data_IF_958114076522
#
_entry.id   IF_958114076522
#
_cell.length_a   1.000
_cell.length_b   1.000
_cell.length_c   1.000
_cell.angle_alpha   90.00
_cell.angle_beta   90.00
_cell.angle_gamma   90.00
#
_symmetry.space_group_name_H-M   'P 1'
#
loop_
_entity.id
_entity.type
_entity.pdbx_description
1 polymer ?
#
# COMPACT_ATOMS: atom_id res chain seq x y z
N UNK A 1 -6.99 35.63 18.68
CA UNK A 1 -7.00 35.14 17.13
C UNK A 1 -7.99 33.87 17.57
N UNK A 2 -8.77 33.69 16.68
CA UNK A 2 -9.99 32.20 16.43
C UNK A 2 -9.30 31.48 15.41
N UNK A 3 -8.72 30.25 16.40
CA UNK A 3 -8.02 28.99 15.23
C UNK A 3 -9.65 28.51 14.95
N UNK A 4 -10.35 28.98 14.28
CA UNK A 4 -11.30 28.62 13.38
C UNK A 4 -11.03 27.40 12.77
N UNK A 5 -11.03 26.25 12.90
CA UNK A 5 -10.58 24.85 12.06
C UNK A 5 -12.18 24.50 11.24
N UNK A 6 -12.50 23.89 10.17
CA UNK A 6 -13.24 23.81 9.24
C UNK A 6 -14.47 22.70 10.61
N UNK A 7 -15.58 23.50 10.19
CA UNK A 7 -16.60 22.94 10.37
C UNK A 7 -17.90 22.78 9.08
N UNK A 8 -18.89 21.54 9.48
CA UNK A 8 -19.41 20.93 8.55
C UNK A 8 -20.85 21.69 8.45
N UNK A 9 -21.55 21.92 10.13
CA UNK A 9 -22.52 22.70 10.23
C UNK A 9 -22.75 23.76 9.14
N UNK A 10 -21.32 24.28 8.93
CA UNK A 10 -21.09 25.72 8.01
C UNK A 10 -21.63 25.26 6.70
N UNK A 11 -21.80 24.03 5.90
CA UNK A 11 -21.47 23.43 4.68
C UNK A 11 -23.24 23.47 4.50
N UNK A 12 -23.84 23.78 3.12
CA UNK A 12 -24.42 22.54 2.37
C UNK A 12 -24.42 21.55 2.33
N UNK A 13 -24.83 20.33 3.51
CA UNK A 13 -23.75 18.88 3.42
C UNK A 13 -25.48 18.64 2.62
N UNK A 14 -26.61 18.31 2.70
CA UNK A 14 -27.75 18.34 1.89
C UNK A 14 -27.65 18.46 0.64
N UNK A 15 -27.17 19.67 0.17
CA UNK A 15 -27.05 19.27 -1.24
C UNK A 15 -25.79 19.38 -2.03
N UNK A 16 -25.22 18.75 -2.22
CA UNK A 16 -23.49 18.50 -2.36
C UNK A 16 -23.39 19.05 -3.55
N UNK A 17 -22.38 19.64 -4.78
CA UNK A 17 -21.67 19.93 -5.06
C UNK A 17 -21.76 19.31 -6.42
N UNK A 18 -20.97 18.02 -5.93
CA UNK A 18 -20.69 16.91 -6.66
C UNK A 18 -20.91 15.65 -5.80
N UNK A 19 -20.80 14.51 -6.66
CA UNK A 19 -21.05 13.24 -5.87
C UNK A 19 -19.91 12.13 -7.03
N UNK A 20 -19.06 11.19 -6.46
CA UNK A 20 -18.96 10.10 -6.97
C UNK A 20 -18.13 9.39 -6.82
N UNK A 21 -16.99 8.44 -7.40
CA UNK A 21 -16.50 7.61 -6.62
C UNK A 21 -14.99 8.60 -6.06
N UNK A 22 -14.82 8.11 -4.67
CA UNK A 22 -13.21 8.58 -3.99
C UNK A 22 -12.26 7.27 -4.69
N UNK A 23 -11.16 7.31 -5.20
CA UNK A 23 -9.81 6.72 -5.09
C UNK A 23 -8.63 6.89 -4.44
N UNK A 24 -8.03 6.11 -3.41
CA UNK A 24 -6.83 6.54 -2.71
C UNK A 24 -5.85 5.77 -3.50
N UNK A 25 -4.55 6.47 -3.86
CA UNK A 25 -3.92 5.60 -4.69
C UNK A 25 -2.31 5.95 -4.33
N UNK A 26 -1.53 4.72 -4.30
CA UNK A 26 0.00 5.37 -4.50
C UNK A 26 0.84 5.10 -5.48
N UNK A 27 1.43 6.18 -5.79
CA UNK A 27 2.11 6.06 -7.51
C UNK A 27 3.86 6.35 -7.15
N UNK A 28 4.55 5.58 -6.88
CA UNK A 28 5.61 5.62 -6.68
C UNK A 28 5.69 5.60 -5.01
N UNK A 29 6.53 7.03 -4.05
CA UNK A 29 6.56 7.05 -3.07
C UNK A 29 5.41 8.30 -2.57
N UNK A 30 4.57 8.80 -3.43
CA UNK A 30 3.56 9.83 -3.81
C UNK A 30 2.26 8.73 -3.74
N UNK A 31 0.93 9.58 -2.32
CA UNK A 31 -0.30 9.14 -2.58
C UNK A 31 -0.74 10.23 -3.10
N UNK A 32 -1.90 9.83 -4.34
CA UNK A 32 -2.74 10.37 -4.88
C UNK A 32 -4.63 10.33 -4.52
N UNK A 33 -5.16 11.11 -3.87
CA UNK A 33 -6.35 10.80 -4.27
C UNK A 33 -7.21 11.84 -5.51
N UNK A 34 -7.88 10.52 -5.91
CA UNK A 34 -9.03 11.23 -6.99
C UNK A 34 -10.30 11.06 -6.69
N UNK A 35 -10.80 12.02 -7.33
CA UNK A 35 -12.53 12.06 -6.73
C UNK A 35 -12.81 11.88 -8.90
N UNK A 36 -13.49 11.46 -8.74
CA UNK A 36 -14.20 10.45 -10.22
C UNK A 36 -15.63 10.38 -10.39
N UNK A 37 -16.10 10.67 -11.48
CA UNK A 37 -17.32 10.29 -11.76
C UNK A 37 -18.09 8.61 -11.57
N UNK A 38 -18.37 8.38 -11.31
CA UNK A 38 -18.73 6.70 -10.71
C UNK A 38 -19.48 6.10 -12.23
N UNK A 39 -19.60 6.74 -13.19
CA UNK A 39 -20.33 5.99 -14.60
C UNK A 39 -18.82 6.19 -15.63
N UNK A 40 -18.30 7.38 -15.90
CA UNK A 40 -17.41 8.03 -17.01
C UNK A 40 -15.52 7.08 -16.52
N UNK A 41 -15.69 7.50 -14.99
CA UNK A 41 -13.80 7.13 -14.71
C UNK A 41 -13.45 8.82 -14.50
N UNK A 42 -14.68 9.87 -15.29
CA UNK A 42 -13.42 11.05 -15.70
C UNK A 42 -13.52 11.41 -13.90
N UNK A 43 -12.05 12.18 -14.23
CA UNK A 43 -11.21 12.67 -13.50
C UNK A 43 -12.09 14.60 -12.70
N UNK A 44 -12.93 14.73 -11.61
CA UNK A 44 -13.62 15.53 -11.40
C UNK A 44 -12.37 16.97 -10.55
N UNK A 45 -11.41 15.74 -9.78
CA UNK A 45 -10.14 16.83 -8.79
C UNK A 45 -9.30 15.45 -8.09
N UNK A 46 -7.99 16.26 -7.98
CA UNK A 46 -7.19 15.34 -7.67
C UNK A 46 -6.24 16.49 -6.33
N UNK A 47 -6.03 15.33 -5.76
CA UNK A 47 -5.43 15.96 -4.30
C UNK A 47 -4.13 14.97 -4.01
N UNK A 48 -2.94 15.58 -3.95
CA UNK A 48 -1.45 15.25 -3.81
C UNK A 48 -1.38 15.12 -2.70
N UNK A 49 -1.09 13.83 -1.83
CA UNK A 49 -0.79 13.87 -0.45
C UNK A 49 0.08 13.30 0.08
N UNK A 50 0.93 14.07 0.94
CA UNK A 50 2.16 13.97 1.27
C UNK A 50 2.16 13.38 2.73
N UNK A 51 3.31 12.73 3.26
CA UNK A 51 3.53 12.21 4.55
C UNK A 51 3.56 13.07 5.41
N UNK A 52 3.30 14.60 5.66
CA UNK A 52 2.79 15.56 6.05
C UNK A 52 1.59 15.82 6.83
N UNK A 53 1.15 15.27 5.88
CA UNK A 53 -0.40 15.17 5.47
C UNK A 53 -1.48 16.60 5.79
N UNK A 54 -1.04 17.71 5.22
CA UNK A 54 -1.27 18.88 5.29
C UNK A 54 -2.68 18.65 3.95
N UNK A 55 -2.58 18.17 2.94
CA UNK A 55 -3.71 18.15 2.14
C UNK A 55 -4.93 17.61 2.56
N UNK A 56 -5.06 16.71 3.57
CA UNK A 56 -6.08 16.14 4.58
C UNK A 56 -6.33 16.94 5.31
N UNK A 57 -7.22 17.71 5.83
CA UNK A 57 -7.82 18.32 7.51
C UNK A 57 -9.41 17.77 7.52
N UNK A 58 -9.02 16.92 8.73
CA UNK A 58 -10.37 16.73 9.05
C UNK A 58 -11.43 17.67 10.21
N UNK A 59 -13.11 17.64 9.82
CA UNK A 59 -13.64 18.59 10.11
C UNK A 59 -14.01 18.61 11.62
N UNK A 60 -14.07 19.46 12.67
CA UNK A 60 -14.13 19.57 13.65
C UNK A 60 -15.40 19.22 14.63
N UNK A 61 -16.40 19.09 14.10
CA UNK A 61 -17.87 18.61 14.35
C UNK A 61 -18.33 17.35 13.66
N UNK A 62 -17.78 16.42 12.38
CA UNK A 62 -17.49 15.38 12.56
C UNK A 62 -16.80 14.95 11.89
N UNK A 63 -16.91 13.47 12.32
CA UNK A 63 -15.93 12.24 11.71
C UNK A 63 -16.24 12.14 10.35
N UNK A 64 -17.53 12.51 9.61
CA UNK A 64 -17.68 12.15 8.10
C UNK A 64 -16.77 13.08 7.22
N UNK A 65 -16.97 14.01 7.69
CA UNK A 65 -16.25 15.64 6.36
C UNK A 65 -14.86 15.74 7.12
N UNK A 66 -14.47 16.17 5.72
CA UNK A 66 -12.80 16.60 5.46
C UNK A 66 -12.51 17.82 4.61
N UNK A 67 -11.55 18.28 4.90
CA UNK A 67 -11.52 19.59 3.54
C UNK A 67 -10.03 18.94 2.95
N UNK A 68 -10.00 18.84 1.47
CA UNK A 68 -9.24 18.48 0.61
C UNK A 68 -8.85 19.45 0.14
N UNK A 69 -7.04 19.97 0.27
CA UNK A 69 -6.68 20.84 -0.91
C UNK A 69 -6.25 20.10 -1.94
N UNK A 70 -6.95 20.38 -2.81
CA UNK A 70 -7.07 20.24 -4.35
C UNK A 70 -6.07 21.19 -5.40
N UNK A 71 -5.41 19.90 -6.91
CA UNK A 71 -4.52 20.73 -7.11
C UNK A 71 -5.06 20.92 -8.74
N UNK A 72 -5.21 21.88 -9.39
CA UNK A 72 -5.93 21.87 -10.94
C UNK A 72 -4.68 22.98 -11.26
N UNK A 73 -3.79 22.56 -12.32
CA UNK A 73 -3.04 23.71 -13.39
C UNK A 73 -1.90 24.66 -13.00
N UNK A 74 -1.55 24.09 -11.42
CA UNK A 74 -0.63 24.82 -10.41
C UNK A 74 -1.56 26.01 -9.45
N UNK A 75 -2.37 25.46 -9.63
CA UNK A 75 -3.58 26.48 -8.56
C UNK A 75 -3.86 25.39 -7.70
N UNK A 76 -3.97 25.65 -6.11
CA UNK A 76 -4.82 24.72 -5.25
C UNK A 76 -6.38 25.64 -4.87
N UNK A 77 -7.27 24.28 -4.59
CA UNK A 77 -8.32 24.74 -4.43
C UNK A 77 -8.43 23.85 -2.75
N UNK A 78 -9.33 24.24 -2.10
CA UNK A 78 -9.95 23.67 -1.01
C UNK A 78 -11.69 23.31 -1.02
N UNK A 79 -11.66 21.71 -1.20
CA UNK A 79 -13.31 21.04 -1.29
C UNK A 79 -13.79 20.61 -0.04
N UNK A 80 -14.78 20.92 0.64
CA UNK A 80 -15.41 19.62 1.73
C UNK A 80 -15.34 18.42 0.83
N UNK A 81 -15.27 17.24 1.92
CA UNK A 81 -15.65 16.09 1.02
C UNK A 81 -16.49 15.46 2.71
N UNK A 82 -17.16 14.49 2.14
CA UNK A 82 -18.19 14.01 3.03
C UNK A 82 -18.32 12.66 2.58
N UNK A 83 -18.47 11.52 3.39
CA UNK A 83 -18.65 10.26 3.26
C UNK A 83 -20.23 10.43 4.03
N UNK A 84 -20.87 9.18 3.17
CA UNK A 84 -22.35 8.88 3.47
C UNK A 84 -22.63 8.25 5.01
N UNK A 85 -21.75 7.15 5.16
CA UNK A 85 -20.76 6.39 6.06
C UNK A 85 -19.87 6.79 6.73
N UNK A 86 -20.45 6.63 8.18
CA UNK A 86 -19.45 6.81 9.05
C UNK A 86 -17.86 5.35 9.23
N UNK A 87 -18.57 4.67 8.45
CA UNK A 87 -17.05 3.34 8.23
C UNK A 87 -16.74 4.18 7.04
N UNK A 88 -17.03 4.36 6.15
CA UNK A 88 -16.26 4.90 4.85
C UNK A 88 -15.08 5.41 5.17
N UNK A 89 -15.58 6.69 6.04
CA UNK A 89 -14.95 7.91 6.33
C UNK A 89 -13.63 7.28 7.42
N UNK A 90 -13.92 6.11 8.36
CA UNK A 90 -13.22 5.58 9.21
C UNK A 90 -12.09 4.91 8.20
N UNK A 91 -12.55 4.18 7.69
CA UNK A 91 -11.30 3.62 6.00
C UNK A 91 -10.82 4.44 5.39
N UNK A 92 -11.31 5.47 5.11
CA UNK A 92 -10.26 6.39 4.67
C UNK A 92 -9.39 7.00 5.58
N UNK A 93 -9.34 7.40 6.47
CA UNK A 93 -8.59 7.92 7.45
C UNK A 93 -7.51 6.99 8.01
N UNK A 94 -7.74 5.47 8.37
CA UNK A 94 -6.70 4.33 8.20
C UNK A 94 -6.01 4.37 7.42
N UNK A 95 -6.21 4.22 5.96
CA UNK A 95 -5.61 4.36 4.55
C UNK A 95 -4.62 5.76 4.39
N UNK A 96 -5.42 6.29 4.95
CA UNK A 96 -3.99 7.95 5.15
C UNK A 96 -3.28 7.85 6.18
N UNK A 97 -3.67 7.37 7.16
CA UNK A 97 -2.19 6.65 8.47
C UNK A 97 -1.20 5.86 7.85
N UNK A 98 -1.91 4.77 7.45
CA UNK A 98 -1.08 3.89 7.19
C UNK A 98 0.03 3.83 6.12
N UNK A 99 -0.51 4.84 5.04
CA UNK A 99 0.61 5.59 3.91
C UNK A 99 1.40 6.76 4.82
N UNK A 100 0.87 6.93 5.76
CA UNK A 100 1.82 7.93 6.12
C UNK A 100 3.21 7.10 7.47
N UNK A 101 2.70 6.22 8.09
CA UNK A 101 3.49 5.30 8.91
C UNK A 101 4.33 4.51 8.01
N UNK A 102 3.86 4.08 6.81
CA UNK A 102 4.88 3.75 5.47
C UNK A 102 5.67 4.48 5.71
N UNK A 103 5.71 5.80 4.64
CA UNK A 103 6.65 6.68 4.70
C UNK A 103 7.56 6.97 5.56
N UNK A 104 7.22 6.92 7.39
CA UNK A 104 8.28 7.32 8.02
C UNK A 104 9.37 5.66 8.69
N UNK A 105 8.89 4.49 8.24
CA UNK A 105 9.90 4.03 8.47
C UNK A 105 10.40 3.97 7.17
N UNK A 106 10.05 3.72 5.96
CA UNK A 106 11.05 4.13 4.90
C UNK A 106 12.17 4.95 5.26
N UNK A 107 11.95 6.62 5.57
CA UNK A 107 12.75 7.27 6.34
C UNK A 107 13.62 7.01 6.97
N UNK A 108 13.35 6.26 8.75
CA UNK A 108 14.01 5.43 9.48
C UNK A 108 15.21 4.56 8.39
N UNK A 109 14.78 3.56 8.08
CA UNK A 109 15.38 2.89 7.20
C UNK A 109 16.87 3.36 6.45
N UNK A 110 15.95 4.25 5.73
CA UNK A 110 16.96 5.59 4.90
C UNK A 110 18.02 5.73 5.83
N UNK A 111 17.49 6.35 6.89
CA UNK A 111 18.84 6.74 7.69
C UNK A 111 19.68 6.07 8.58
N UNK A 112 19.31 4.84 8.51
CA UNK A 112 19.91 3.25 8.79
C UNK A 112 20.87 2.96 7.91
N UNK A 113 20.39 3.32 6.85
CA UNK A 113 21.76 2.26 5.77
C UNK A 113 22.45 3.97 5.72
N UNK A 114 22.40 4.87 5.77
CA UNK A 114 23.33 5.73 5.77
C UNK A 114 24.29 5.90 7.08
N UNK A 115 24.13 5.21 8.05
CA UNK A 115 25.21 5.19 9.63
C UNK A 115 25.68 4.24 9.75
N UNK A 116 25.29 2.85 9.01
CA UNK A 116 26.05 2.02 8.84
C UNK A 116 27.13 1.68 8.00
N UNK A 117 28.17 1.74 8.55
CA UNK A 117 29.69 1.82 8.07
C UNK A 117 29.28 1.18 6.47
N UNK A 118 29.87 1.39 5.58
CA UNK A 118 29.48 0.67 4.13
C UNK A 118 30.45 0.18 4.19
N UNK A 119 30.24 -1.54 4.58
CA UNK A 119 31.09 -2.53 4.10
C UNK A 119 31.80 -2.86 2.81
N UNK A 120 32.43 -2.54 2.32
CA UNK A 120 33.26 -2.60 0.79
C UNK A 120 33.49 -3.90 1.01
N UNK A 121 32.70 -4.88 0.07
CA UNK A 121 33.06 -5.46 -0.23
C UNK A 121 33.53 -5.99 -1.53
N UNK A 122 34.24 -4.76 -1.60
CA UNK A 122 35.27 -4.76 -3.16
C UNK A 122 36.51 -5.91 -3.01
N UNK A 123 36.58 -7.14 -3.14
CA UNK A 123 37.57 -8.16 -3.07
C UNK A 123 38.91 -7.46 -3.66
N UNK A 124 40.18 -7.56 -2.60
CA UNK A 124 41.44 -7.02 -3.28
C UNK A 124 41.85 -7.41 -4.28
N UNK A 125 42.28 -7.05 -5.78
CA UNK A 125 42.66 -7.59 -6.73
C UNK A 125 43.66 -8.84 -6.18
N UNK A 126 42.56 -10.25 -6.60
CA UNK A 126 43.31 -11.18 -6.19
C UNK A 126 43.06 -12.21 -5.86
N UNK A 127 41.60 -11.62 -4.81
CA UNK A 127 40.61 -12.50 -3.98
C UNK A 127 39.76 -13.55 -4.71
N UNK A 128 39.92 -14.45 -4.62
CA UNK A 128 38.85 -15.25 -5.44
C UNK A 128 37.36 -15.64 -4.49
N UNK A 129 36.39 -15.42 -4.54
CA UNK A 129 35.21 -15.78 -4.04
C UNK A 129 35.22 -17.07 -4.62
N UNK A 130 35.02 -18.74 -3.63
CA UNK A 130 34.67 -19.65 -4.10
C UNK A 130 33.05 -19.75 -3.96
N UNK A 131 31.96 -19.72 -4.80
CA UNK A 131 30.98 -19.86 -4.34
C UNK A 131 30.75 -21.23 -4.57
N UNK A 132 30.12 -22.71 -3.95
CA UNK A 132 30.07 -23.58 -3.86
C UNK A 132 28.16 -23.57 -4.32
N UNK A 133 28.16 -23.32 -5.80
CA UNK A 133 27.21 -23.91 -6.54
C UNK A 133 26.30 -25.44 -6.34
N UNK A 134 25.79 -25.53 -5.81
CA UNK A 134 25.19 -27.26 -5.29
C UNK A 134 24.05 -27.48 -7.25
N UNK A 135 24.55 -27.87 -7.57
CA UNK A 135 24.36 -28.60 -8.28
C UNK A 135 22.45 -28.35 -8.67
N UNK A 136 22.76 -27.15 -9.89
CA UNK A 136 21.98 -27.47 -11.17
C UNK A 136 21.89 -28.55 -11.75
N UNK A 137 21.14 -30.03 -11.33
CA UNK A 137 21.22 -31.11 -12.04
C UNK A 137 20.38 -31.16 -13.37
N UNK A 138 21.05 -30.74 -14.31
CA UNK A 138 20.28 -31.12 -15.57
C UNK A 138 19.00 -31.72 -16.04
N UNK A 139 18.13 -30.63 -17.18
CA UNK A 139 17.06 -31.24 -17.68
C UNK A 139 17.27 -32.86 -18.24
N UNK A 140 16.69 -33.97 -18.15
CA UNK A 140 16.76 -35.13 -19.19
C UNK A 140 15.66 -35.11 -19.95
N UNK A 141 16.31 -35.20 -21.50
CA UNK A 141 15.46 -35.11 -22.52
C UNK A 141 14.22 -36.52 -22.77
N UNK A 142 13.71 -36.76 -23.44
CA UNK A 142 12.27 -37.92 -23.39
C UNK A 142 13.20 -39.02 -24.25
N UNK A 143 12.79 -40.07 -23.99
CA UNK A 143 12.66 -41.49 -24.56
C UNK A 143 11.91 -42.41 -24.41
N UNK A 144 10.74 -42.83 -25.85
CA UNK A 144 10.26 -44.15 -25.62
C UNK A 144 11.16 -44.74 -25.39
N UNK A 145 10.44 -46.20 -25.23
CA UNK A 145 9.60 -47.16 -25.46
C UNK A 145 9.37 -48.46 -24.61
N UNK A 146 8.04 -48.55 -24.59
CA UNK A 146 7.97 -50.63 -24.06
C UNK A 146 8.51 -50.67 -23.11
N UNK A 147 7.42 -51.25 -22.16
CA UNK A 147 7.62 -52.96 -21.89
C UNK A 147 7.21 -53.30 -20.45
N UNK A 148 6.67 -54.09 -20.04
CA UNK A 148 5.69 -55.36 -18.87
C UNK A 148 6.40 -55.42 -17.80
N UNK A 149 4.95 -55.44 -17.02
CA UNK A 149 4.92 -56.54 -15.77
C UNK A 149 5.90 -56.41 -14.23
N UNK A 150 4.92 -56.57 -13.14
CA UNK A 150 5.32 -57.39 -12.22
C UNK A 150 4.84 -55.48 -10.77
N UNK A 151 3.46 -56.43 -10.04
CA UNK A 151 3.57 -55.60 -9.09
C UNK A 151 4.40 -55.82 -7.56
N UNK A 152 4.12 -54.43 -7.30
CA UNK A 152 4.38 -54.95 -5.38
C UNK A 152 4.39 -53.45 -4.93
N UNK A 153 3.31 -52.81 -4.32
CA UNK A 153 3.48 -51.89 -3.23
C UNK A 153 3.45 -52.29 -2.15
N UNK A 154 4.69 -51.81 -1.36
CA UNK A 154 4.46 -51.97 0.13
C UNK A 154 4.18 -50.24 0.85
N UNK A 155 3.28 -49.88 2.02
CA UNK A 155 3.48 -49.71 2.99
C UNK A 155 4.02 -48.24 3.34
N UNK A 156 3.36 -47.49 3.68
CA UNK A 156 4.01 -46.48 4.55
C UNK A 156 3.18 -46.27 5.80
N UNK A 157 3.83 -46.25 7.12
CA UNK A 157 2.65 -46.33 8.34
C UNK A 157 2.32 -45.13 8.73
N UNK A 158 1.21 -44.43 9.16
CA UNK A 158 0.50 -43.53 9.05
C UNK A 158 0.94 -43.12 10.73
N UNK A 159 0.66 -41.41 11.31
CA UNK A 159 0.97 -40.91 12.09
C UNK A 159 1.14 -41.17 13.14
N UNK A 160 1.42 -40.77 14.74
CA UNK A 160 1.51 -40.83 15.99
C UNK A 160 0.33 -39.51 16.26
N UNK A 161 -0.74 -39.69 16.72
CA UNK A 161 -1.97 -38.68 17.35
C UNK A 161 -2.09 -39.43 18.82
N UNK A 162 -1.80 -38.11 19.39
CA UNK A 162 -1.66 -38.35 21.21
C UNK A 162 -3.28 -38.39 21.51
N UNK A 163 -3.16 -39.36 22.75
CA UNK A 163 -4.61 -39.81 23.38
C UNK A 163 -4.75 -38.45 24.72
N UNK A 164 -6.06 -38.03 24.82
CA UNK A 164 -6.20 -37.45 25.81
C UNK A 164 -6.46 -38.51 26.80
N UNK A 165 -6.19 -38.17 28.19
CA UNK A 165 -6.78 -37.94 29.36
C UNK A 165 -8.01 -37.09 29.85
#
# INVERSE_FOLDING_TARGET
>A
MRNAGYRAAEWNVDNPLWKGRLRVMTIGDSCVLRLEDNKTGELFAQCNYDQQGVAVEPVLDSSRYFVLKVEDQGRHAFIGLGFLDRTEAFDFNVALQDYRKQGQKEEELASEADTKPKVDYSLKEGQTISINIGKLGKKPKPKKDNGISGGAMPFLPPPPGGARH
#
